data_IF_385869267429
#
_entry.id   IF_385869267429
#
_cell.length_a   1.000
_cell.length_b   1.000
_cell.length_c   1.000
_cell.angle_alpha   90.00
_cell.angle_beta   90.00
_cell.angle_gamma   90.00
#
_symmetry.space_group_name_H-M   'P 1'
#
loop_
_entity.id
_entity.type
_entity.pdbx_description
1 polymer ?
#
# COMPACT_ATOMS: atom_id res chain seq x y z
N UNK A 1 -2.62 -3.88 11.11
CA UNK A 1 -3.21 -3.08 10.22
C UNK A 1 -3.89 -3.38 9.27
N UNK A 2 -3.08 -4.05 8.02
CA UNK A 2 -3.75 -4.61 7.35
C UNK A 2 -5.14 -5.65 7.34
N UNK A 3 -5.27 -5.80 8.23
CA UNK A 3 -6.33 -6.69 8.67
C UNK A 3 -7.73 -6.54 8.32
N UNK A 4 -7.57 -5.04 8.86
CA UNK A 4 -8.95 -4.26 9.27
C UNK A 4 -10.01 -3.27 8.09
N UNK A 5 -9.13 -3.74 7.03
CA UNK A 5 -9.88 -3.19 5.60
C UNK A 5 -9.99 -4.60 4.75
N UNK A 6 -10.97 -4.74 4.20
CA UNK A 6 -11.70 -5.21 3.34
C UNK A 6 -11.43 -4.94 2.21
N UNK A 7 -9.94 -4.99 1.49
CA UNK A 7 -9.64 -4.78 0.27
C UNK A 7 -9.76 -5.04 -1.24
N UNK A 8 -11.19 -4.36 -1.96
CA UNK A 8 -11.23 -4.58 -3.04
C UNK A 8 -10.15 -4.62 -4.07
N UNK A 9 -9.96 -6.17 -4.51
CA UNK A 9 -8.54 -5.97 -5.56
C UNK A 9 -9.26 -4.92 -6.65
N UNK A 10 -8.32 -4.30 -7.56
CA UNK A 10 -8.53 -3.59 -8.60
C UNK A 10 -8.60 -4.09 -10.09
N UNK A 11 -8.59 -6.09 -10.05
CA UNK A 11 -9.29 -6.87 -10.31
C UNK A 11 -10.76 -7.00 -10.68
N UNK A 12 -11.37 -6.42 -9.58
CA UNK A 12 -13.14 -6.71 -9.33
C UNK A 12 -13.39 -5.67 -10.02
N UNK A 13 -13.10 -4.68 -10.45
CA UNK A 13 -14.06 -3.36 -10.99
C UNK A 13 -13.98 -3.73 -12.51
N UNK A 14 -15.29 -3.22 -12.90
CA UNK A 14 -15.20 -2.89 -14.66
C UNK A 14 -14.96 -1.84 -15.30
N UNK A 15 -14.95 -0.98 -14.33
CA UNK A 15 -14.02 0.29 -15.16
C UNK A 15 -13.33 0.96 -14.24
N UNK A 16 -12.79 2.21 -14.06
CA UNK A 16 -11.73 2.50 -13.91
C UNK A 16 -12.37 4.27 -13.25
N UNK A 17 -13.29 4.40 -13.25
CA UNK A 17 -14.35 5.49 -13.16
C UNK A 17 -14.86 5.13 -11.30
N UNK A 18 -15.03 3.20 -11.51
CA UNK A 18 -15.59 2.78 -10.40
C UNK A 18 -14.25 2.47 -9.67
N UNK A 19 -13.12 2.15 -9.95
CA UNK A 19 -12.03 2.27 -8.73
C UNK A 19 -11.70 3.84 -8.04
N UNK A 20 -11.60 4.09 -9.11
CA UNK A 20 -11.33 5.66 -8.70
C UNK A 20 -12.23 6.17 -7.72
N UNK A 21 -13.69 6.12 -7.98
CA UNK A 21 -14.58 6.17 -6.52
C UNK A 21 -14.52 5.75 -5.33
N UNK A 22 -14.23 4.04 -5.33
CA UNK A 22 -13.60 3.37 -4.82
C UNK A 22 -12.44 4.38 -4.35
N UNK A 23 -11.10 3.79 -4.48
CA UNK A 23 -9.99 4.45 -3.91
C UNK A 23 -10.51 5.90 -3.21
N UNK A 24 -11.12 6.75 -3.64
CA UNK A 24 -11.57 7.99 -3.37
C UNK A 24 -12.57 7.91 -1.83
N UNK A 25 -13.25 6.92 -2.12
CA UNK A 25 -14.34 6.97 -0.47
C UNK A 25 -13.58 6.25 0.58
N UNK A 26 -12.49 5.41 0.00
CA UNK A 26 -11.85 4.79 1.24
C UNK A 26 -10.48 6.06 1.79
N UNK A 27 -10.75 6.74 1.34
CA UNK A 27 -9.22 7.65 1.46
C UNK A 27 -8.02 7.08 1.50
N UNK A 28 -7.34 5.91 0.99
CA UNK A 28 -6.54 5.21 0.98
C UNK A 28 -4.43 5.79 1.49
N UNK A 29 -4.76 6.19 2.61
CA UNK A 29 -3.37 6.88 3.10
C UNK A 29 -2.20 6.23 3.79
N UNK A 30 -0.76 6.35 3.91
CA UNK A 30 0.16 5.87 4.45
C UNK A 30 0.51 6.25 5.66
N UNK A 31 1.23 5.73 6.21
CA UNK A 31 1.62 6.48 7.62
C UNK A 31 2.14 7.42 8.06
N UNK A 32 2.26 8.42 6.69
CA UNK A 32 2.81 10.00 7.06
C UNK A 32 1.84 10.39 6.46
N UNK A 33 0.85 9.76 6.12
CA UNK A 33 -0.59 10.88 5.20
C UNK A 33 -0.74 11.35 4.11
N UNK A 34 0.25 10.78 3.43
CA UNK A 34 -0.11 11.03 1.70
C UNK A 34 -0.77 10.05 1.65
N UNK A 35 -1.60 11.19 0.34
CA UNK A 35 -3.03 9.77 -0.39
C UNK A 35 -2.12 9.55 -1.47
N UNK A 36 -2.64 8.04 -1.43
CA UNK A 36 -2.15 7.07 -2.50
C UNK A 36 -3.31 6.79 -3.57
N UNK A 37 -2.74 6.01 -4.54
CA UNK A 37 -3.51 5.56 -5.49
C UNK A 37 -4.04 4.38 -5.57
N UNK A 38 -3.53 3.40 -4.53
CA UNK A 38 -4.06 2.16 -4.08
C UNK A 38 -3.74 1.04 -3.22
N UNK A 39 -4.11 0.11 -2.64
CA UNK A 39 -3.12 -0.38 -1.67
C UNK A 39 -1.83 -0.72 -1.76
N UNK A 40 -1.94 -1.60 -2.74
CA UNK A 40 -0.20 -1.82 -3.09
C UNK A 40 1.00 -0.71 -2.81
N UNK A 41 0.34 0.85 -2.79
CA UNK A 41 1.71 2.32 -2.80
C UNK A 41 1.55 2.25 -1.23
N UNK A 42 0.29 2.00 -0.76
CA UNK A 42 0.15 2.28 0.86
C UNK A 42 0.95 1.27 1.53
N UNK A 43 1.48 -0.10 1.28
CA UNK A 43 1.76 -1.20 1.59
C UNK A 43 3.48 -0.97 1.24
N UNK A 44 4.00 -0.59 0.21
CA UNK A 44 4.77 0.00 0.23
C UNK A 44 5.53 1.10 0.72
N UNK A 45 4.92 2.08 1.23
CA UNK A 45 5.44 3.58 1.68
C UNK A 45 5.15 3.01 3.55
N UNK A 46 4.06 2.40 3.26
CA UNK A 46 4.21 2.07 4.77
C UNK A 46 5.58 1.03 5.39
N UNK A 47 5.51 0.41 4.62
CA UNK A 47 7.06 -0.76 4.67
C UNK A 47 8.28 0.37 4.48
N UNK A 48 8.05 1.28 3.73
CA UNK A 48 9.50 2.06 3.87
C UNK A 48 9.74 2.88 4.76
N UNK A 49 8.34 3.77 5.66
CA UNK A 49 8.09 4.24 7.06
C UNK A 49 8.98 2.93 7.98
N UNK A 50 8.10 2.53 8.40
CA UNK A 50 8.70 1.26 8.74
C UNK A 50 9.97 1.11 8.98
N UNK A 51 10.77 0.64 7.88
CA UNK A 51 12.28 0.02 7.91
C UNK A 51 13.04 1.64 7.96
N UNK A 52 12.61 2.48 8.57
CA UNK A 52 13.06 3.91 8.46
C UNK A 52 13.99 4.67 7.34
N UNK A 53 13.16 4.35 6.36
CA UNK A 53 13.70 4.80 4.91
C UNK A 53 13.11 5.83 4.47
N UNK A 54 13.81 6.79 4.54
CA UNK A 54 13.43 8.57 3.98
C UNK A 54 12.99 8.12 2.22
N UNK A 55 11.50 8.67 1.94
CA UNK A 55 10.87 8.39 0.56
C UNK A 55 10.08 10.07 0.41
N UNK A 56 10.30 10.20 -0.55
CA UNK A 56 9.57 11.06 -1.46
C UNK A 56 8.21 10.77 -2.42
N UNK A 57 6.79 10.36 -1.99
CA UNK A 57 5.41 10.08 -3.30
C UNK A 57 5.68 10.59 -4.14
N UNK A 58 5.31 10.33 -5.36
CA UNK A 58 5.00 11.14 -6.79
C UNK A 58 5.98 11.86 -6.87
N UNK A 59 7.44 11.67 -6.39
CA UNK A 59 8.16 13.29 -6.59
C UNK A 59 8.82 13.36 -7.98
N UNK A 60 8.87 14.30 -8.98
CA UNK A 60 8.87 14.69 -10.22
C UNK A 60 10.48 14.37 -10.42
N UNK A 61 10.55 13.40 -11.42
CA UNK A 61 11.79 12.39 -11.87
C UNK A 61 12.86 13.35 -12.25
N UNK A 62 14.32 13.23 -11.62
CA UNK A 62 15.41 14.45 -11.91
C UNK A 62 15.74 14.59 -12.97
N UNK A 63 15.57 13.99 -14.23
CA UNK A 63 15.58 14.70 -15.60
C UNK A 63 14.03 14.87 -16.48
N UNK A 64 14.60 15.82 -17.56
CA UNK A 64 13.16 16.15 -18.01
C UNK A 64 13.01 15.19 -18.63
N UNK A 65 11.93 14.99 -18.35
CA UNK A 65 11.00 13.87 -19.41
C UNK A 65 9.54 14.16 -19.87
N UNK A 66 9.00 15.61 -19.61
CA UNK A 66 7.76 16.04 -20.23
C UNK A 66 8.65 16.58 -22.03
N UNK A 67 7.45 16.01 -22.35
CA UNK A 67 7.27 16.44 -24.13
C UNK A 67 5.71 16.77 -24.28
N UNK A 68 5.87 17.25 -25.67
CA UNK A 68 4.44 17.72 -26.16
C UNK A 68 3.31 16.88 -25.91
N UNK A 69 3.80 15.95 -26.11
CA UNK A 69 2.74 14.60 -26.04
C UNK A 69 2.65 13.86 -24.63
N UNK A 70 3.65 13.98 -23.56
CA UNK A 70 3.81 13.22 -22.32
C UNK A 70 3.67 14.42 -21.36
N UNK A 71 3.55 14.07 -20.13
CA UNK A 71 3.50 14.36 -18.93
C UNK A 71 4.90 14.70 -18.13
N UNK A 72 5.52 15.04 -17.59
CA UNK A 72 6.80 14.87 -16.57
C UNK A 72 6.40 13.59 -15.70
N UNK A 73 7.41 12.64 -15.99
CA UNK A 73 7.54 11.52 -15.08
C UNK A 73 7.28 11.69 -13.65
N UNK A 74 6.50 11.06 -12.98
CA UNK A 74 6.64 10.61 -11.40
C UNK A 74 6.49 9.05 -11.38
N UNK A 75 7.73 8.47 -10.70
CA UNK A 75 7.47 7.80 -9.98
C UNK A 75 6.81 7.38 -9.29
N UNK A 76 6.21 6.20 -8.22
CA UNK A 76 5.35 5.96 -7.03
C UNK A 76 6.10 6.68 -5.67
N UNK A 77 7.41 6.39 -5.96
CA UNK A 77 8.62 6.57 -4.75
C UNK A 77 9.87 6.91 -5.28
N UNK A 78 10.48 7.69 -4.38
CA UNK A 78 11.81 8.31 -4.73
C UNK A 78 12.57 8.06 -3.68
N UNK A 79 13.57 7.88 -3.51
CA UNK A 79 14.55 7.56 -2.03
C UNK A 79 15.92 8.46 -2.20
N UNK A 80 15.56 9.65 -1.48
CA UNK A 80 16.39 10.57 -1.73
C UNK A 80 18.00 10.23 -1.02
N UNK A 81 17.83 9.93 -0.71
CA UNK A 81 19.29 9.72 -0.14
C UNK A 81 20.47 8.18 -0.49
N UNK A 82 19.71 7.99 -1.43
CA UNK A 82 20.03 6.60 -2.48
C UNK A 82 19.82 6.84 -3.72
N UNK A 83 19.35 7.78 -4.26
CA UNK A 83 19.03 7.85 -5.06
C UNK A 83 18.58 6.97 -6.15
N UNK A 84 17.29 6.04 -6.12
CA UNK A 84 16.58 5.19 -5.86
C UNK A 84 15.48 5.12 -6.17
N UNK A 85 14.53 5.08 -6.91
CA UNK A 85 13.09 4.79 -7.59
C UNK A 85 12.51 3.63 -7.47
N UNK A 86 11.06 3.90 -7.56
CA UNK A 86 10.43 2.55 -6.97
C UNK A 86 9.24 2.66 -7.24
N UNK A 87 8.50 1.63 -8.27
CA UNK A 87 7.33 1.23 -9.01
C UNK A 87 6.59 0.41 -8.59
N UNK A 88 5.32 0.01 -8.19
CA UNK A 88 4.32 -0.53 -8.34
C UNK A 88 3.44 -0.78 -8.97
N UNK A 89 3.62 -1.94 -9.99
CA UNK A 89 3.12 -2.36 -11.17
C UNK A 89 2.01 -3.39 -10.93
N UNK A 90 0.61 -2.51 -11.05
CA UNK A 90 -0.80 -3.65 -11.25
C UNK A 90 -0.93 -4.69 -11.87
N UNK A 91 0.11 -5.32 -12.20
CA UNK A 91 0.06 -6.39 -12.60
C UNK A 91 0.05 -8.38 -11.67
N UNK A 92 -1.40 -9.31 -12.59
CA UNK A 92 -1.35 -10.29 -11.66
C UNK A 92 0.25 -11.58 -12.63
N UNK A 93 0.22 -12.21 -11.93
CA UNK A 93 0.99 -13.41 -12.18
C UNK A 93 1.27 -13.61 -13.22
N UNK A 94 0.04 -13.49 -13.99
CA UNK A 94 0.44 -13.87 -15.50
C UNK A 94 0.37 -12.63 -16.78
N UNK A 95 1.07 -11.42 -15.81
CA UNK A 95 0.81 -10.04 -16.36
C UNK A 95 -0.48 -9.72 -17.01
N UNK A 96 -1.23 -10.11 -16.43
CA UNK A 96 -2.47 -9.35 -16.60
C UNK A 96 -3.01 -8.38 -16.06
N UNK A 97 -3.51 -7.03 -16.61
CA UNK A 97 -4.03 -5.76 -15.95
C UNK A 97 -5.21 -5.98 -15.21
N UNK A 98 -5.94 -4.75 -14.68
CA UNK A 98 -7.11 -4.80 -14.40
C UNK A 98 -8.07 -4.75 -15.75
N UNK A 99 -9.24 -4.98 -15.83
CA UNK A 99 -10.12 -5.46 -16.99
C UNK A 99 -10.22 -3.91 -17.64
N UNK A 100 -10.27 -3.14 -17.13
CA UNK A 100 -10.44 -1.55 -17.46
C UNK A 100 -9.25 -0.96 -17.78
N UNK A 101 -8.11 -1.49 -17.77
CA UNK A 101 -6.62 -0.96 -17.84
C UNK A 101 -5.67 -1.84 -19.70
N UNK A 102 -6.01 -1.03 -20.55
CA UNK A 102 -5.46 -1.55 -21.78
C UNK A 102 -4.33 -1.81 -21.81
N UNK A 103 -3.84 -3.56 -21.69
CA UNK A 103 -2.53 -4.06 -21.44
C UNK A 103 -1.68 -3.82 -22.15
N UNK A 104 -2.15 -3.73 -23.20
CA UNK A 104 -0.76 -3.53 -23.89
C UNK A 104 -0.05 -2.48 -24.08
N UNK A 105 -0.65 -1.15 -23.62
CA UNK A 105 -0.69 0.27 -23.74
C UNK A 105 0.38 0.30 -22.34
N UNK A 106 -0.11 -0.50 -21.05
CA UNK A 106 0.02 -0.70 -19.82
C UNK A 106 1.82 -1.42 -19.70
N UNK A 107 1.94 -2.53 -20.47
CA UNK A 107 3.29 -3.28 -20.77
C UNK A 107 4.70 -2.10 -21.45
N UNK A 108 3.65 -0.97 -22.58
CA UNK A 108 4.39 -0.33 -23.34
C UNK A 108 4.76 0.87 -22.00
N UNK A 109 4.15 0.80 -21.05
CA UNK A 109 4.81 2.10 -20.05
C UNK A 109 5.33 1.76 -18.89
N UNK A 110 5.63 0.13 -18.58
CA UNK A 110 6.30 -0.23 -18.23
C UNK A 110 7.88 -0.34 -19.13
N UNK A 111 8.04 -0.93 -20.01
CA UNK A 111 9.15 -0.86 -20.69
C UNK A 111 9.73 0.54 -20.70
N UNK A 112 8.85 1.85 -21.02
CA UNK A 112 9.14 2.89 -21.35
C UNK A 112 9.87 3.64 -20.22
N UNK A 113 9.28 3.37 -18.75
CA UNK A 113 9.73 3.41 -17.54
C UNK A 113 11.11 2.95 -17.29
N UNK A 114 11.60 1.45 -17.43
CA UNK A 114 12.43 0.46 -17.15
C UNK A 114 13.52 1.42 -18.48
N UNK A 115 13.35 1.71 -19.72
CA UNK A 115 13.71 2.08 -20.55
C UNK A 115 14.39 3.94 -20.05
N UNK A 116 13.68 4.68 -19.73
CA UNK A 116 14.69 5.62 -18.99
C UNK A 116 15.48 5.49 -17.20
N UNK A 117 14.91 5.08 -16.77
CA UNK A 117 16.16 4.44 -15.46
C UNK A 117 17.45 3.81 -16.40
N UNK A 118 17.06 2.80 -17.20
CA UNK A 118 18.15 2.76 -17.87
C UNK A 118 19.51 3.88 -18.48
N UNK A 119 18.70 4.52 -19.05
CA UNK A 119 19.29 5.71 -20.21
C UNK A 119 19.75 6.58 -18.98
N UNK A 120 19.58 7.00 -18.46
CA UNK A 120 19.79 8.12 -17.20
C UNK A 120 20.55 7.29 -16.68
N UNK A 121 20.90 5.95 -16.12
CA UNK A 121 21.64 5.35 -15.39
C UNK A 121 21.55 5.14 -13.58
N UNK A 122 19.65 5.53 -13.34
CA UNK A 122 19.49 5.70 -12.17
C UNK A 122 18.78 3.83 -12.12
N UNK A 123 19.22 3.78 -10.60
CA UNK A 123 17.99 2.75 -9.76
C UNK A 123 16.58 2.24 -9.97
N UNK A 124 15.92 1.28 -10.18
CA UNK A 124 14.24 1.37 -10.86
C UNK A 124 14.37 -0.05 -9.57
N UNK A 125 13.42 -0.02 -8.62
CA UNK A 125 12.92 -0.91 -8.12
C UNK A 125 11.76 -1.35 -8.17
N UNK A 126 11.03 -2.69 -8.83
CA UNK A 126 9.75 -2.82 -8.76
C UNK A 126 8.88 -3.41 -8.27
N UNK A 127 7.87 -3.52 -7.51
CA UNK A 127 6.96 -4.27 -7.02
C UNK A 127 5.84 -4.39 -7.70
N UNK A 128 5.03 -5.84 -7.58
CA UNK A 128 4.19 -6.17 -8.24
C UNK A 128 2.75 -6.57 -7.82
N UNK A 129 1.73 -5.96 -8.13
CA UNK A 129 0.49 -6.13 -7.52
C UNK A 129 0.08 -7.43 -6.96
N UNK A 130 0.37 -8.74 -7.67
CA UNK A 130 0.66 -10.10 -7.16
C UNK A 130 1.69 -10.40 -6.70
N UNK A 131 2.61 -9.72 -5.95
CA UNK A 131 3.34 -10.05 -4.74
C UNK A 131 2.89 -9.37 -3.26
N UNK A 132 1.77 -8.68 -3.38
CA UNK A 132 0.66 -8.35 -2.52
C UNK A 132 -0.29 -9.01 -2.34
N UNK A 133 -0.89 -9.33 -3.27
CA UNK A 133 -1.78 -10.86 -2.92
C UNK A 133 -1.44 -11.79 -2.12
N UNK A 134 -0.07 -12.48 -2.75
CA UNK A 134 0.67 -14.00 -2.22
C UNK A 134 1.22 -13.60 -1.08
N UNK A 135 1.31 -12.34 -0.66
CA UNK A 135 1.63 -11.82 0.39
C UNK A 135 3.47 -11.48 0.73
N UNK A 136 4.12 -11.62 -0.33
CA UNK A 136 5.42 -11.82 -0.83
C UNK A 136 6.31 -10.04 -0.92
N UNK A 137 5.28 -9.66 -1.31
CA UNK A 137 5.67 -8.08 -1.35
C UNK A 137 7.01 -7.64 -0.30
N UNK A 138 6.47 -7.60 0.87
CA UNK A 138 7.45 -7.24 1.64
C UNK A 138 8.96 -7.96 1.92
N UNK A 139 8.95 -9.31 1.58
CA UNK A 139 10.36 -10.15 1.84
C UNK A 139 10.94 -9.69 0.47
N UNK A 140 10.35 -9.79 -0.88
CA UNK A 140 11.16 -9.43 -1.95
C UNK A 140 11.55 -7.78 -2.11
N UNK A 141 10.44 -7.00 -1.31
CA UNK A 141 10.97 -5.37 -1.45
C UNK A 141 12.36 -5.00 -0.55
N UNK A 142 12.21 -5.88 0.84
CA UNK A 142 13.66 -5.88 1.80
C UNK A 142 14.98 -6.36 0.95
N UNK A 143 15.06 -7.82 0.12
CA UNK A 143 15.88 -8.23 -0.45
C UNK A 143 16.17 -7.66 -1.88
N UNK A 144 15.40 -6.28 -2.54
CA UNK A 144 15.77 -5.90 -3.43
C UNK A 144 16.74 -4.43 -3.15
N UNK A 145 15.95 -3.92 -1.86
CA UNK A 145 16.49 -2.99 -0.93
C UNK A 145 17.99 -3.33 -0.69
N UNK A 146 17.99 -4.15 0.11
CA UNK A 146 19.46 -4.92 0.17
C UNK A 146 20.49 -5.23 -0.39
N UNK A 147 19.92 -6.01 -1.74
CA UNK A 147 21.00 -6.20 -3.35
C UNK A 147 20.97 -4.11 -3.46
N UNK A 148 20.45 -3.24 -3.32
CA UNK A 148 20.50 -2.09 -3.77
C UNK A 148 21.40 -1.42 -2.67
N UNK A 149 21.92 -2.33 -1.58
CA UNK A 149 22.93 -1.52 -0.24
C UNK A 149 22.05 -0.42 0.90
N UNK A 150 20.30 -0.80 0.58
CA UNK A 150 20.04 -0.27 1.86
C UNK A 150 19.78 -1.34 2.94
N UNK A 151 19.80 -0.76 4.12
CA UNK A 151 19.92 -1.84 5.40
C UNK A 151 18.34 -1.49 5.81
N UNK A 152 17.48 -2.65 5.93
CA UNK A 152 16.22 -2.39 6.39
C UNK A 152 16.20 -2.68 7.78
N UNK A 153 16.02 -1.46 8.73
CA UNK A 153 16.18 -1.60 9.92
C UNK A 153 14.93 -1.16 10.27
N UNK A 154 14.01 -2.05 10.93
CA UNK A 154 12.79 -1.64 11.97
C UNK A 154 12.63 0.00 12.64
N UNK A 155 11.71 0.70 12.45
CA UNK A 155 11.70 1.98 13.69
C UNK A 155 11.42 1.26 14.97
N UNK A 156 11.67 2.03 15.97
CA UNK A 156 11.12 1.49 17.15
C UNK A 156 9.56 1.68 17.45
N UNK A 157 8.90 0.89 17.93
CA UNK A 157 7.36 0.82 18.11
C UNK A 157 6.93 2.46 18.73
N UNK A 158 7.17 2.88 19.49
CA UNK A 158 7.02 4.09 19.71
C UNK A 158 7.36 5.46 19.20
N UNK A 159 7.98 5.34 18.11
CA UNK A 159 8.30 6.01 17.39
C UNK A 159 7.13 5.79 15.90
N UNK A 160 6.91 4.69 15.54
CA UNK A 160 5.42 4.72 14.85
C UNK A 160 4.42 4.82 15.31
N UNK A 161 4.29 4.40 16.49
CA UNK A 161 3.00 5.01 17.36
C UNK A 161 2.64 6.91 17.26
N UNK A 162 3.45 7.16 17.03
CA UNK A 162 3.58 8.88 17.47
C UNK A 162 3.49 9.47 16.00
N UNK A 163 3.93 8.64 15.12
CA UNK A 163 3.53 9.47 13.53
C UNK A 163 2.29 9.23 13.00
N UNK A 164 1.80 7.61 13.81
CA UNK A 164 -0.01 7.07 13.84
C UNK A 164 -0.73 8.40 14.17
N UNK A 165 -0.45 8.56 15.71
CA UNK A 165 -0.94 9.63 16.43
C UNK A 165 -1.05 10.78 15.93
N UNK A 166 0.49 11.77 15.53
CA UNK A 166 0.38 12.92 14.79
C UNK A 166 -0.90 13.04 13.44
N UNK A 167 -0.93 11.96 12.63
CA UNK A 167 -1.76 11.79 11.53
C UNK A 167 -3.59 11.53 11.73
N UNK A 168 -3.73 11.21 13.51
CA UNK A 168 -5.28 11.03 13.77
C UNK A 168 -5.32 9.50 13.75
N UNK A 169 -4.98 8.85 12.46
CA UNK A 169 -4.73 7.25 12.75
C UNK A 169 -4.88 6.68 14.05
N UNK A 170 -3.89 6.29 14.75
CA UNK A 170 -4.15 5.90 16.35
C UNK A 170 -5.90 6.53 16.77
N UNK A 171 -5.87 7.66 16.42
CA UNK A 171 -7.17 8.25 17.05
C UNK A 171 -8.45 7.59 16.78
N UNK A 172 -8.60 7.34 15.69
CA UNK A 172 -9.64 6.62 15.06
C UNK A 172 -9.80 5.19 15.25
N UNK A 173 -8.82 4.55 15.47
CA UNK A 173 -8.48 2.72 15.83
C UNK A 173 -8.90 3.33 17.59
N UNK A 174 -8.45 4.17 18.01
CA UNK A 174 -8.71 4.01 19.77
C UNK A 174 -9.83 4.28 19.71
N UNK A 175 -10.71 5.42 19.21
CA UNK A 175 -12.54 5.17 19.52
C UNK A 175 -13.12 4.01 18.70
N UNK A 176 -12.97 3.15 17.31
CA UNK A 176 -13.48 1.77 17.18
C UNK A 176 -12.95 1.17 18.03
N UNK A 177 -12.27 0.87 19.05
CA UNK A 177 -11.45 -0.18 19.94
C UNK A 177 -12.63 0.05 20.82
N UNK A 178 -12.89 1.51 21.46
CA UNK A 178 -13.65 1.64 22.68
C UNK A 178 -15.11 2.01 22.39
N UNK A 179 -15.47 2.05 21.23
CA UNK A 179 -16.79 1.48 20.91
C UNK A 179 -16.95 0.02 21.01
N UNK A 180 -16.07 -1.01 20.34
CA UNK A 180 -16.37 -2.48 20.52
C UNK A 180 -16.14 -2.66 21.92
N UNK A 181 -15.09 -2.15 22.84
CA UNK A 181 -15.11 -2.59 24.22
C UNK A 181 -16.28 -2.14 24.95
N UNK A 182 -17.00 -1.21 24.43
CA UNK A 182 -18.21 -0.35 25.36
C UNK A 182 -19.52 -1.58 24.86
N UNK A 183 -19.57 -1.43 23.76
CA UNK A 183 -20.31 -2.61 23.39
C UNK A 183 -20.73 -3.96 23.52
N UNK A 184 -19.07 -4.28 23.65
CA UNK A 184 -19.34 -5.88 24.44
C UNK A 184 -19.73 -5.66 26.16
N UNK A 185 -19.32 -4.72 26.80
CA UNK A 185 -19.45 -4.51 28.05
C UNK A 185 -21.35 -4.12 28.12
N UNK A 186 -21.78 -3.48 27.47
CA UNK A 186 -23.25 -3.39 27.78
C UNK A 186 -23.77 -4.30 27.26
N UNK A 187 -23.31 -5.52 26.54
CA UNK A 187 -23.95 -6.51 26.10
C UNK A 187 -24.13 -7.50 26.63
N UNK A 188 -23.25 -7.58 27.68
CA UNK A 188 -22.98 -8.61 28.37
C UNK A 188 -22.84 -10.07 28.22
N UNK A 189 -21.99 -10.22 27.43
CA UNK A 189 -21.80 -11.64 26.15
C UNK A 189 -20.46 -12.35 26.78
N UNK A 190 -21.11 -13.17 27.29
CA UNK A 190 -20.40 -14.87 27.90
C UNK A 190 -19.77 -15.33 26.77
N UNK A 191 -18.51 -15.56 26.70
CA UNK A 191 -17.65 -16.37 25.25
C UNK A 191 -18.33 -17.29 24.55
N UNK A 192 -19.69 -18.18 25.00
CA UNK A 192 -20.32 -18.53 24.22
C UNK A 192 -21.60 -17.77 23.10
N UNK A 193 -21.91 -16.45 23.85
CA UNK A 193 -22.69 -16.22 22.50
C UNK A 193 -22.13 -15.08 22.10
N UNK A 194 -20.62 -14.54 22.37
CA UNK A 194 -19.64 -13.78 21.43
C UNK A 194 -19.19 -14.64 20.45
N UNK A 195 -18.94 -16.51 20.76
CA UNK A 195 -18.79 -17.24 19.51
C UNK A 195 -19.88 -16.91 18.51
N UNK A 196 -20.87 -17.59 19.01
CA UNK A 196 -21.74 -17.68 18.06
C UNK A 196 -22.19 -16.75 16.95
N UNK A 197 -22.17 -15.06 17.96
CA UNK A 197 -21.80 -13.74 17.03
C UNK A 197 -21.00 -13.71 15.84
N UNK A 198 -19.73 -14.03 16.73
CA UNK A 198 -18.46 -14.01 15.85
C UNK A 198 -19.02 -15.03 14.14
N UNK A 199 -19.36 -16.16 14.90
CA UNK A 199 -19.41 -17.54 13.30
C UNK A 199 -20.67 -17.53 12.41
N UNK A 200 -21.52 -16.59 12.99
CA UNK A 200 -22.47 -15.92 12.31
C UNK A 200 -22.21 -14.52 11.16
N UNK A 201 -21.04 -14.21 11.59
CA UNK A 201 -20.75 -12.45 11.22
C UNK A 201 -19.75 -13.20 9.79
N UNK A 202 -20.14 -12.08 8.99
CA UNK A 202 -19.51 -12.39 7.33
C UNK A 202 -17.93 -11.87 7.44
N UNK A 203 -17.55 -11.17 8.90
CA UNK A 203 -15.90 -10.73 9.37
C UNK A 203 -16.06 -11.57 10.08
N UNK A 204 -16.22 -12.88 10.13
CA UNK A 204 -15.46 -13.89 11.30
C UNK A 204 -13.88 -14.17 11.28
N UNK A 205 -13.26 -14.29 9.87
CA UNK A 205 -11.53 -14.21 10.08
C UNK A 205 -10.98 -13.07 11.10
N UNK A 206 -11.68 -11.92 10.66
CA UNK A 206 -10.76 -10.31 10.93
C UNK A 206 -11.51 -10.31 12.48
N UNK A 207 -12.36 -11.06 12.89
CA UNK A 207 -12.81 -10.69 14.27
C UNK A 207 -11.96 -11.67 15.31
N UNK A 208 -12.22 -12.86 14.98
CA UNK A 208 -11.27 -14.22 15.47
C UNK A 208 -10.14 -13.58 15.85
N UNK A 209 -9.27 -13.04 15.15
CA UNK A 209 -7.94 -12.21 15.05
C UNK A 209 -7.71 -11.17 15.79
N UNK A 210 -8.89 -10.61 16.41
CA UNK A 210 -8.89 -9.28 17.19
C UNK A 210 -9.47 -9.71 18.66
N UNK A 211 -9.69 -10.84 19.23
CA UNK A 211 -9.86 -11.54 19.87
C UNK A 211 -8.47 -12.15 20.66
N UNK A 212 -7.76 -12.55 19.93
CA UNK A 212 -6.60 -13.04 20.62
C UNK A 212 -5.60 -12.63 20.89
#
# INVERSE_FOLDING_TARGET
EDYLFIEKSPFSFESQGDYFSYVEAEDIRTFKGEKVKGHGERIVGNFLFKMGIEYEYEASFQYKTKSMDFRQYKPDFYLPEHNIYIEHFGIDKNGNTAPYIDKEKYHQGIGWKRKIHKDHKTVLIETFFHEHIDGSLRNKLTKKLEDAGIECKPLPNDAVIETLHENNELTEFAKLMSQIIKRYKANWFDQEKLNLKINASPYKEHLDIALE
#
